data_IF_250813737265
#
_entry.id   IF_250813737265
#
_cell.length_a   1.000
_cell.length_b   1.000
_cell.length_c   1.000
_cell.angle_alpha   90.00
_cell.angle_beta   90.00
_cell.angle_gamma   90.00
#
_symmetry.space_group_name_H-M   'P 1'
#
loop_
_entity.id
_entity.type
_entity.pdbx_description
1 polymer ?
#
# COMPACT_ATOMS: atom_id res chain seq x y z
N UNK A 1 -25.69 2.21 27.54
CA UNK A 1 -25.63 1.74 26.16
C UNK A 1 -25.71 -0.09 26.31
N UNK A 2 -26.69 -0.79 25.50
CA UNK A 2 -26.54 -2.23 25.82
C UNK A 2 -25.82 -2.94 25.07
N UNK A 3 -25.51 -4.34 24.83
CA UNK A 3 -24.73 -4.80 24.24
C UNK A 3 -25.21 -4.49 22.31
N UNK A 4 -26.19 -5.14 22.23
CA UNK A 4 -26.55 -5.12 20.99
C UNK A 4 -26.12 -3.76 20.19
N UNK A 5 -26.29 -2.34 21.33
CA UNK A 5 -25.84 -1.03 20.67
C UNK A 5 -24.51 -0.92 20.58
N UNK A 6 -23.72 -1.43 21.06
CA UNK A 6 -22.22 -1.45 20.84
C UNK A 6 -21.69 -2.34 19.98
N UNK A 7 -22.35 -3.12 19.72
CA UNK A 7 -21.93 -4.38 18.68
C UNK A 7 -22.44 -3.46 16.90
N UNK A 8 -23.33 -2.41 16.80
CA UNK A 8 -23.86 -1.84 15.89
C UNK A 8 -23.05 0.21 16.00
N UNK A 9 -22.54 0.13 16.84
CA UNK A 9 -21.54 1.07 16.67
C UNK A 9 -20.12 0.63 16.09
N UNK A 10 -19.73 -0.54 16.75
CA UNK A 10 -18.52 -0.90 16.10
C UNK A 10 -18.56 -1.57 14.48
N UNK A 11 -19.25 -1.49 13.94
CA UNK A 11 -19.92 -2.08 12.80
C UNK A 11 -19.67 -0.77 11.94
N UNK A 12 -20.69 0.11 12.39
CA UNK A 12 -20.98 1.60 11.73
C UNK A 12 -19.52 1.87 11.88
N UNK A 13 -18.74 2.13 13.03
CA UNK A 13 -17.30 3.29 12.74
C UNK A 13 -16.59 2.56 11.92
N UNK A 14 -16.18 1.15 11.72
CA UNK A 14 -15.68 0.04 10.45
C UNK A 14 -16.18 0.65 9.06
N UNK A 15 -17.36 0.85 8.83
CA UNK A 15 -17.52 1.37 7.19
C UNK A 15 -17.98 2.59 7.28
N UNK A 16 -17.67 3.69 8.34
CA UNK A 16 -17.02 4.84 8.18
C UNK A 16 -15.47 4.80 7.66
N UNK A 17 -14.71 4.37 8.37
CA UNK A 17 -13.95 4.79 8.36
C UNK A 17 -12.93 3.74 7.04
N UNK A 18 -13.77 3.04 6.50
CA UNK A 18 -13.44 2.64 5.17
C UNK A 18 -13.90 3.43 4.17
N UNK A 19 -15.27 3.88 4.00
CA UNK A 19 -15.84 5.20 3.02
C UNK A 19 -14.39 6.26 3.26
N UNK A 20 -14.15 7.00 4.04
CA UNK A 20 -13.15 7.91 4.34
C UNK A 20 -12.04 7.92 4.11
N UNK A 21 -11.26 6.42 4.03
CA UNK A 21 -10.01 6.04 3.24
C UNK A 21 -10.32 5.84 1.81
N UNK A 22 -11.53 5.70 1.42
CA UNK A 22 -11.83 5.64 -0.02
C UNK A 22 -12.59 6.82 -0.47
N UNK A 23 -12.40 8.14 0.03
CA UNK A 23 -12.60 9.75 -0.32
C UNK A 23 -11.10 9.99 -0.30
N UNK A 24 -10.59 9.66 0.10
CA UNK A 24 -9.03 9.86 -0.02
C UNK A 24 -8.28 9.55 -1.10
N UNK A 25 -8.81 9.11 -2.20
CA UNK A 25 -7.91 8.23 -3.06
C UNK A 25 -6.99 7.75 -2.73
N UNK A 26 -6.78 7.07 -4.57
CA UNK A 26 -5.18 7.06 -4.56
C UNK A 26 -4.02 7.42 -4.13
N UNK A 27 -4.02 8.63 -3.78
CA UNK A 27 -2.70 9.91 -3.61
C UNK A 27 -2.46 9.12 -2.04
N UNK A 28 -2.79 8.53 -1.23
CA UNK A 28 -2.59 8.86 -0.33
C UNK A 28 -1.30 7.35 -0.17
N UNK A 29 -1.29 5.99 -0.65
CA UNK A 29 -0.94 5.34 -1.47
C UNK A 29 0.20 5.87 -2.08
N UNK A 30 0.11 6.54 -3.30
CA UNK A 30 1.07 6.69 -4.31
C UNK A 30 1.66 7.85 -3.38
N UNK A 31 1.48 8.51 -2.84
CA UNK A 31 2.27 9.08 -1.61
C UNK A 31 3.25 8.63 -0.55
N UNK A 32 2.76 7.63 0.01
CA UNK A 32 3.59 6.64 0.87
C UNK A 32 4.66 6.13 -0.26
N UNK A 33 4.11 5.16 -0.87
CA UNK A 33 4.98 4.16 -1.76
C UNK A 33 5.81 4.38 -2.81
N UNK A 34 5.63 5.60 -3.58
CA UNK A 34 6.56 6.11 -4.78
C UNK A 34 7.79 5.64 -4.37
N UNK A 35 7.90 6.67 -3.12
CA UNK A 35 9.51 6.80 -2.60
C UNK A 35 10.59 5.30 -2.55
N UNK A 36 9.47 4.92 -2.09
CA UNK A 36 10.19 3.43 -1.56
C UNK A 36 10.59 2.79 -2.83
N UNK A 37 9.41 2.20 -3.31
CA UNK A 37 9.32 1.51 -4.84
C UNK A 37 10.67 2.06 -5.88
N UNK A 38 10.44 3.08 -6.18
CA UNK A 38 11.63 4.00 -6.99
C UNK A 38 13.27 3.69 -6.53
N UNK A 39 13.58 3.98 -5.15
CA UNK A 39 14.75 3.31 -4.23
C UNK A 39 14.70 2.03 -4.66
N UNK A 40 13.98 1.21 -3.87
CA UNK A 40 14.50 -0.12 -4.26
C UNK A 40 14.24 -0.77 -5.79
N UNK A 41 13.49 -0.64 -6.28
CA UNK A 41 13.98 -0.79 -8.16
C UNK A 41 15.49 -0.09 -8.75
N UNK A 42 15.61 1.27 -8.15
CA UNK A 42 16.75 1.72 -8.63
C UNK A 42 17.70 1.00 -8.11
N UNK A 43 17.79 0.24 -6.83
CA UNK A 43 19.50 -0.35 -5.87
C UNK A 43 19.27 -1.38 -6.21
N UNK A 44 17.80 -2.38 -7.07
CA UNK A 44 17.95 -3.66 -7.61
C UNK A 44 18.68 -3.45 -8.79
N UNK A 45 18.76 -2.36 -9.59
CA UNK A 45 19.27 -2.74 -10.81
C UNK A 45 20.61 -2.25 -10.86
N UNK A 46 21.33 -1.05 -9.85
CA UNK A 46 22.52 -0.72 -9.59
C UNK A 46 23.31 -1.81 -9.22
N UNK A 47 22.90 -3.15 -8.94
CA UNK A 47 23.54 -4.50 -8.43
C UNK A 47 24.32 -4.56 -9.47
N UNK A 48 23.41 -4.59 -10.89
CA UNK A 48 23.77 -4.87 -11.69
C UNK A 48 24.39 -4.42 -12.45
N UNK A 49 24.21 -3.32 -13.01
CA UNK A 49 24.99 -2.40 -14.02
C UNK A 49 24.58 -0.87 -13.13
N UNK A 50 25.75 -0.11 -13.23
CA UNK A 50 25.64 1.65 -13.24
C UNK A 50 24.02 1.68 -13.41
N UNK A 51 23.22 2.88 -12.59
CA UNK A 51 22.02 2.92 -12.92
C UNK A 51 22.02 5.09 -12.62
N UNK A 52 21.46 5.60 -13.62
CA UNK A 52 21.35 6.80 -13.61
C UNK A 52 19.46 7.45 -12.84
N UNK A 53 19.22 7.97 -11.60
CA UNK A 53 18.24 8.04 -11.56
C UNK A 53 17.44 9.98 -11.46
N UNK A 54 16.73 9.96 -12.31
CA UNK A 54 16.24 10.96 -12.55
C UNK A 54 14.36 11.14 -11.91
N UNK A 55 14.19 11.82 -11.26
CA UNK A 55 12.58 11.65 -10.52
C UNK A 55 12.03 9.79 -10.86
N UNK A 56 11.04 9.67 -11.46
CA UNK A 56 10.70 8.43 -11.47
C UNK A 56 11.30 7.52 -12.55
N UNK A 57 12.23 7.76 -13.34
CA UNK A 57 13.43 7.52 -14.43
C UNK A 57 14.41 7.01 -14.12
N UNK A 58 14.73 5.66 -14.03
CA UNK A 58 15.81 5.08 -14.32
C UNK A 58 16.52 4.48 -15.25
N UNK A 59 17.67 5.43 -15.87
CA UNK A 59 18.98 4.94 -16.95
C UNK A 59 19.79 3.24 -16.65
N UNK A 60 19.23 2.88 -17.18
CA UNK A 60 20.10 1.16 -17.28
C UNK A 60 20.06 0.29 -18.11
N UNK A 61 21.87 0.70 -18.64
CA UNK A 61 22.18 0.40 -19.50
C UNK A 61 21.45 0.48 -21.71
N UNK A 62 21.56 2.24 -21.20
CA UNK A 62 21.06 2.89 -22.27
C UNK A 62 19.65 2.50 -22.62
N UNK A 63 18.89 1.91 -21.60
CA UNK A 63 17.47 1.81 -21.88
C UNK A 63 16.54 2.89 -20.62
N UNK A 64 15.47 3.31 -20.74
CA UNK A 64 14.84 4.62 -19.74
C UNK A 64 13.48 3.70 -19.34
N UNK A 65 13.95 3.08 -17.78
CA UNK A 65 12.55 2.58 -17.10
C UNK A 65 11.90 3.55 -16.89
N UNK A 66 10.80 4.14 -16.74
CA UNK A 66 10.03 5.15 -16.01
C UNK A 66 9.06 3.91 -15.32
N UNK A 67 9.12 4.33 -14.08
CA UNK A 67 7.92 4.22 -13.10
C UNK A 67 6.71 4.83 -12.78
N UNK A 68 5.76 4.03 -13.79
CA UNK A 68 3.93 4.25 -13.93
C UNK A 68 3.36 3.92 -12.67
N UNK A 69 2.39 4.50 -12.66
CA UNK A 69 1.85 4.32 -10.82
C UNK A 69 1.44 2.86 -11.54
N UNK A 70 1.28 1.82 -11.79
CA UNK A 70 0.51 0.58 -11.61
C UNK A 70 1.55 -0.11 -11.29
N UNK A 71 3.38 0.30 -11.35
CA UNK A 71 4.29 -0.33 -10.37
C UNK A 71 4.28 -0.03 -8.91
N UNK A 72 3.35 1.01 -8.29
CA UNK A 72 3.71 1.67 -6.91
C UNK A 72 2.47 0.92 -6.08
N UNK A 73 0.90 0.09 -7.21
CA UNK A 73 0.32 -0.32 -6.79
C UNK A 73 -1.05 -0.23 -5.81
N UNK A 74 -0.78 1.10 -5.95
CA UNK A 74 -1.90 2.12 -5.09
C UNK A 74 -3.08 1.62 -5.01
N UNK A 75 -4.10 1.11 -6.03
CA UNK A 75 -5.29 0.43 -5.85
C UNK A 75 -5.12 -1.19 -5.40
N UNK A 76 -4.23 -1.92 -5.10
CA UNK A 76 -3.94 -2.98 -4.36
C UNK A 76 -3.50 -2.91 -2.60
N UNK A 77 -3.31 -2.03 -2.63
CA UNK A 77 -3.06 -1.28 -0.97
C UNK A 77 -3.58 -1.10 -0.76
N UNK A 78 -4.73 -0.28 -1.76
CA UNK A 78 -6.57 0.07 -0.89
C UNK A 78 -6.57 -0.75 -0.85
N UNK A 79 -7.34 -1.98 -1.54
CA UNK A 79 -8.04 -3.15 -1.94
C UNK A 79 -7.66 -4.20 -0.20
N UNK A 80 -6.37 -3.97 0.20
CA UNK A 80 -6.24 -5.27 1.20
C UNK A 80 -6.33 -4.57 2.66
N UNK A 81 -5.87 -2.72 2.74
CA UNK A 81 -6.90 -2.32 3.61
C UNK A 81 -8.10 -2.18 4.22
N UNK A 82 -9.00 -2.40 3.15
CA UNK A 82 -10.61 -2.35 3.48
C UNK A 82 -10.87 -3.46 3.46
N UNK A 83 -10.10 -4.79 2.91
CA UNK A 83 -10.51 -6.56 3.38
C UNK A 83 -10.44 -6.72 4.77
N UNK A 84 -9.02 -5.78 5.44
CA UNK A 84 -8.15 -6.09 6.35
C UNK A 84 -9.21 -5.09 7.47
N UNK A 85 -9.59 -4.05 7.05
CA UNK A 85 -10.47 -3.71 8.24
C UNK A 85 -11.79 -4.01 8.20
N UNK A 86 -12.91 -4.64 6.56
CA UNK A 86 -13.72 -5.42 6.61
C UNK A 86 -14.10 -6.53 7.65
N UNK A 87 -13.13 -7.53 8.14
CA UNK A 87 -12.82 -8.61 8.71
C UNK A 87 -13.34 -7.80 9.86
N UNK A 88 -14.79 -9.05 10.87
CA UNK A 88 -15.52 -8.17 12.02
C UNK A 88 -13.76 -9.29 13.24
N UNK A 89 -14.41 -9.38 14.34
CA UNK A 89 -14.05 -10.04 15.58
C UNK A 89 -12.24 -10.09 15.35
N UNK A 90 -11.68 -9.58 14.95
CA UNK A 90 -10.08 -9.85 15.19
C UNK A 90 -9.39 -8.30 15.97
N UNK A 91 -9.06 -8.76 17.02
CA UNK A 91 -8.06 -7.85 18.09
C UNK A 91 -7.03 -6.76 17.07
N UNK A 92 -7.38 -5.52 17.21
CA UNK A 92 -6.43 -4.52 16.81
C UNK A 92 -5.40 -4.44 16.71
N UNK A 93 -4.18 -5.48 17.37
CA UNK A 93 -2.91 -5.66 17.79
C UNK A 93 -2.67 -6.52 16.06
N UNK A 94 -3.40 -7.80 16.13
CA UNK A 94 -3.70 -8.64 15.36
C UNK A 94 -4.55 -8.24 13.89
N UNK A 95 -4.85 -6.75 13.61
CA UNK A 95 -5.18 -6.55 12.76
C UNK A 95 -4.14 -5.33 12.17
N UNK A 96 -3.41 -5.04 13.01
CA UNK A 96 -2.20 -3.99 12.27
C UNK A 96 -1.26 -5.09 11.90
N UNK A 97 -0.94 -6.03 12.57
CA UNK A 97 0.41 -7.06 11.98
C UNK A 97 -0.35 -7.57 10.41
N UNK A 98 -1.73 -7.99 10.44
CA UNK A 98 -1.91 -8.25 9.50
C UNK A 98 -2.40 -7.61 7.99
N UNK A 99 -2.29 -6.08 8.51
CA UNK A 99 -2.26 -5.04 7.47
C UNK A 99 -0.70 -4.66 7.22
N UNK A 100 0.10 -4.99 8.36
CA UNK A 100 1.40 -4.69 7.76
C UNK A 100 2.01 -5.45 7.07
N UNK A 101 1.90 -6.71 7.38
CA UNK A 101 2.27 -8.38 6.61
C UNK A 101 1.72 -7.57 5.33
N UNK A 102 0.26 -7.95 5.19
CA UNK A 102 -0.10 -7.59 3.45
C UNK A 102 0.56 -6.65 2.60
N UNK A 103 1.07 -5.36 3.59
CA UNK A 103 1.70 -4.62 3.17
C UNK A 103 3.26 -4.43 2.03
N UNK A 104 3.77 -5.63 3.10
CA UNK A 104 5.20 -5.65 2.82
C UNK A 104 4.97 -7.33 1.51
N UNK A 105 4.83 -8.35 2.01
CA UNK A 105 3.86 -9.15 0.43
C UNK A 105 3.54 -8.49 -0.74
N UNK A 106 2.43 -7.15 -0.36
CA UNK A 106 2.52 -6.69 -2.10
C UNK A 106 3.64 -6.07 -2.42
N UNK A 107 4.34 -5.38 -1.12
CA UNK A 107 5.55 -4.22 -1.57
C UNK A 107 6.54 -5.24 -2.15
N UNK A 108 6.86 -7.06 -1.95
CA UNK A 108 8.16 -7.19 -2.54
C UNK A 108 7.71 -7.75 -3.73
N UNK A 109 5.87 -8.53 -4.21
CA UNK A 109 5.69 -8.86 -4.87
C UNK A 109 5.32 -8.58 -6.37
N UNK A 110 5.47 -6.84 -5.83
CA UNK A 110 5.17 -5.73 -7.29
C UNK A 110 6.67 -5.07 -7.46
N UNK A 111 7.06 -5.32 -6.53
CA UNK A 111 8.72 -4.25 -6.67
C UNK A 111 9.83 -4.95 -7.06
N UNK A 112 9.81 -5.74 -6.97
CA UNK A 112 10.64 -7.79 -7.36
C UNK A 112 10.24 -8.41 -8.54
#
# INVERSE_FOLDING_TARGET
>A
MTKIDKKIYSVFNRYILIFILGLSDLVLFYFLFTKPTVLVSNFLLNLVSPTILFGNTILFKEVLIELVKACIAGSAYYLLIILALAVPNIKVTRRLKLIGFLFVSLFIFNTL
#
